data_IF_034230655775
#
_entry.id   IF_034230655775
#
_cell.length_a   1.000
_cell.length_b   1.000
_cell.length_c   1.000
_cell.angle_alpha   90.00
_cell.angle_beta   90.00
_cell.angle_gamma   90.00
#
_symmetry.space_group_name_H-M   'P 1'
#
loop_
_entity.id
_entity.type
_entity.pdbx_description
1 polymer ?
#
# COMPACT_ATOMS: atom_id res chain seq x y z
N UNK A 1 -89.16 -51.51 -53.79
CA UNK A 1 -88.06 -50.24 -53.07
C UNK A 1 -87.48 -50.81 -51.94
N UNK A 2 -87.64 -52.11 -51.53
CA UNK A 2 -87.25 -52.29 -50.22
C UNK A 2 -85.30 -52.63 -50.24
N UNK A 3 -84.96 -53.08 -51.81
CA UNK A 3 -83.64 -53.13 -51.35
C UNK A 3 -82.55 -52.24 -51.42
N UNK A 4 -82.79 -50.67 -52.08
CA UNK A 4 -81.88 -49.38 -52.14
C UNK A 4 -81.72 -49.14 -51.10
N UNK A 5 -82.93 -49.18 -50.08
CA UNK A 5 -82.98 -48.26 -49.00
C UNK A 5 -81.86 -48.95 -47.75
N UNK A 6 -81.84 -50.32 -47.75
CA UNK A 6 -81.47 -51.06 -46.78
C UNK A 6 -79.55 -50.59 -47.06
N UNK A 7 -79.20 -50.70 -48.32
CA UNK A 7 -78.06 -49.80 -48.92
C UNK A 7 -77.18 -48.96 -48.70
N UNK A 8 -78.32 -48.00 -48.90
CA UNK A 8 -78.13 -46.68 -48.53
C UNK A 8 -78.33 -46.70 -47.07
N UNK A 9 -78.86 -47.22 -45.98
CA UNK A 9 -78.63 -47.19 -44.76
C UNK A 9 -77.54 -47.95 -44.34
N UNK A 10 -76.91 -48.82 -44.88
CA UNK A 10 -75.44 -49.36 -44.34
C UNK A 10 -74.62 -48.82 -44.82
N UNK A 11 -74.40 -48.37 -45.93
CA UNK A 11 -73.45 -46.70 -46.48
C UNK A 11 -73.16 -45.97 -45.38
N UNK A 12 -74.54 -45.82 -45.33
CA UNK A 12 -74.47 -44.46 -44.15
C UNK A 12 -74.22 -44.95 -42.25
N UNK A 13 -74.41 -46.08 -42.10
CA UNK A 13 -73.68 -46.92 -40.95
C UNK A 13 -71.82 -46.82 -41.00
N UNK A 14 -71.71 -47.03 -42.34
CA UNK A 14 -70.23 -47.32 -42.25
C UNK A 14 -69.12 -45.78 -42.57
N UNK A 15 -70.07 -44.69 -42.85
CA UNK A 15 -69.49 -43.42 -43.20
C UNK A 15 -69.50 -43.16 -41.96
N UNK A 16 -70.45 -43.39 -41.35
CA UNK A 16 -70.65 -42.36 -39.66
C UNK A 16 -69.41 -43.09 -38.47
N UNK A 17 -69.68 -44.48 -38.64
CA UNK A 17 -68.54 -45.70 -38.13
C UNK A 17 -66.85 -44.83 -38.62
N UNK A 18 -66.81 -44.55 -39.62
CA UNK A 18 -65.72 -44.14 -40.09
C UNK A 18 -65.19 -42.84 -39.74
N UNK A 19 -66.47 -41.97 -40.04
CA UNK A 19 -66.20 -40.12 -38.97
C UNK A 19 -66.08 -40.52 -37.82
N UNK A 20 -66.39 -41.51 -37.16
CA UNK A 20 -66.17 -41.58 -35.46
C UNK A 20 -64.91 -41.86 -35.50
N UNK A 21 -64.00 -42.97 -36.04
CA UNK A 21 -63.04 -43.08 -36.08
C UNK A 21 -61.87 -41.83 -35.94
N UNK A 22 -61.93 -41.00 -37.23
CA UNK A 22 -61.37 -40.21 -37.94
C UNK A 22 -61.37 -39.39 -36.54
N UNK A 23 -62.68 -39.35 -36.17
CA UNK A 23 -62.98 -38.04 -35.32
C UNK A 23 -62.07 -38.05 -33.69
N UNK A 24 -61.73 -39.63 -33.23
CA UNK A 24 -61.47 -39.96 -31.77
C UNK A 24 -59.77 -39.80 -32.00
N UNK A 25 -59.61 -40.61 -33.65
CA UNK A 25 -57.85 -40.50 -34.03
C UNK A 25 -57.64 -38.31 -34.18
N UNK A 26 -58.30 -37.92 -34.62
CA UNK A 26 -57.89 -36.58 -34.32
C UNK A 26 -57.74 -36.13 -33.05
N UNK A 27 -58.45 -36.22 -32.51
CA UNK A 27 -58.79 -35.98 -30.87
C UNK A 27 -57.39 -36.41 -29.98
N UNK A 28 -57.11 -37.65 -29.94
CA UNK A 28 -56.32 -38.52 -29.65
C UNK A 28 -54.63 -37.61 -30.39
N UNK A 29 -54.70 -37.28 -31.26
CA UNK A 29 -53.16 -36.86 -32.41
C UNK A 29 -53.34 -35.54 -32.19
N UNK A 30 -53.62 -34.43 -31.87
CA UNK A 30 -53.95 -32.82 -32.07
C UNK A 30 -53.78 -32.42 -30.84
N UNK A 31 -54.45 -33.28 -29.51
CA UNK A 31 -54.43 -32.68 -28.39
C UNK A 31 -54.75 -31.42 -28.44
N UNK A 32 -56.08 -31.04 -28.51
CA UNK A 32 -56.65 -29.59 -28.60
C UNK A 32 -56.53 -29.52 -26.72
N UNK A 33 -55.68 -29.41 -26.23
CA UNK A 33 -56.02 -29.43 -24.81
C UNK A 33 -54.16 -28.63 -24.56
N UNK A 34 -54.37 -27.31 -23.53
CA UNK A 34 -52.82 -26.64 -23.45
C UNK A 34 -52.22 -27.10 -22.41
N UNK A 35 -51.52 -28.89 -23.07
CA UNK A 35 -50.82 -29.34 -22.55
C UNK A 35 -49.16 -29.04 -23.89
N UNK A 36 -48.43 -28.24 -23.20
CA UNK A 36 -47.17 -28.37 -24.03
C UNK A 36 -46.25 -29.44 -23.56
N UNK A 37 -46.38 -30.58 -24.58
CA UNK A 37 -45.18 -31.63 -23.86
C UNK A 37 -43.97 -31.59 -24.62
N UNK A 38 -42.77 -31.46 -23.76
CA UNK A 38 -41.57 -31.10 -23.88
C UNK A 38 -40.91 -32.16 -23.14
N UNK A 39 -40.19 -33.38 -24.47
CA UNK A 39 -38.94 -34.38 -23.78
C UNK A 39 -37.77 -33.70 -23.45
N UNK A 40 -37.43 -32.30 -23.72
CA UNK A 40 -36.18 -31.16 -23.20
C UNK A 40 -36.55 -30.29 -22.01
N UNK A 41 -37.24 -31.22 -21.30
CA UNK A 41 -37.57 -30.31 -19.56
C UNK A 41 -35.98 -30.51 -18.77
N UNK A 42 -35.17 -29.93 -18.83
CA UNK A 42 -34.39 -29.91 -17.58
C UNK A 42 -34.57 -29.42 -16.39
N UNK A 43 -34.19 -29.73 -15.31
CA UNK A 43 -34.25 -29.37 -13.81
C UNK A 43 -32.80 -28.09 -13.82
N UNK A 44 -33.06 -26.74 -14.00
CA UNK A 44 -31.80 -26.61 -13.22
C UNK A 44 -32.03 -25.64 -12.22
N UNK A 45 -31.33 -26.22 -11.10
CA UNK A 45 -30.74 -25.41 -9.75
C UNK A 45 -29.99 -24.43 -10.03
N UNK A 46 -30.35 -23.04 -9.24
CA UNK A 46 -29.43 -22.05 -9.10
C UNK A 46 -28.24 -22.94 -8.12
N UNK A 47 -26.91 -23.06 -9.18
CA UNK A 47 -25.72 -23.31 -8.37
C UNK A 47 -24.26 -21.73 -8.28
N UNK A 48 -24.38 -21.71 -6.92
CA UNK A 48 -23.75 -20.26 -6.78
C UNK A 48 -22.15 -20.76 -5.91
N UNK A 49 -20.98 -20.89 -6.92
CA UNK A 49 -20.07 -21.07 -6.66
C UNK A 49 -19.55 -20.03 -5.48
N UNK A 50 -18.65 -20.94 -4.19
CA UNK A 50 -18.12 -20.17 -3.65
C UNK A 50 -16.41 -20.45 -3.80
N UNK A 51 -16.37 -19.23 -3.60
CA UNK A 51 -14.57 -18.76 -4.22
C UNK A 51 -13.72 -18.44 -2.70
N UNK A 52 -12.69 -19.04 -2.83
CA UNK A 52 -11.63 -18.73 -1.02
C UNK A 52 -11.21 -17.07 -1.86
N UNK A 53 -11.20 -15.99 -0.93
CA UNK A 53 -10.06 -14.86 -1.13
C UNK A 53 -8.58 -14.43 -1.43
N UNK A 54 -8.26 -16.45 -0.42
CA UNK A 54 -6.88 -16.27 -0.48
C UNK A 54 -6.71 -17.52 -0.79
N UNK A 55 -5.43 -18.41 -1.66
CA UNK A 55 -4.83 -19.56 -1.57
C UNK A 55 -4.28 -20.22 -1.05
N UNK A 56 -4.02 -21.32 -0.76
CA UNK A 56 -3.73 -22.10 0.30
C UNK A 56 -3.86 -23.73 0.26
N UNK A 57 -3.49 -24.46 1.28
CA UNK A 57 -4.11 -26.36 1.60
C UNK A 57 -4.78 -26.02 2.38
N UNK A 58 -5.61 -27.04 1.97
CA UNK A 58 -6.67 -27.51 2.85
C UNK A 58 -6.65 -27.90 4.01
N UNK A 59 -6.69 -27.60 5.42
CA UNK A 59 -6.69 -28.00 6.49
C UNK A 59 -7.45 -29.26 6.95
N UNK A 60 -9.10 -28.43 6.63
CA UNK A 60 -9.92 -29.61 7.04
C UNK A 60 -10.92 -28.76 6.08
N UNK A 61 -12.31 -30.09 5.72
CA UNK A 61 -13.55 -29.71 5.08
C UNK A 61 -14.29 -30.25 6.28
N UNK A 62 -15.21 -29.15 6.38
CA UNK A 62 -16.50 -29.61 7.64
C UNK A 62 -17.71 -29.33 6.91
N UNK A 63 -17.68 -30.11 5.50
CA UNK A 63 -19.54 -29.88 5.37
C UNK A 63 -19.06 -31.35 4.44
N UNK A 64 -20.39 -32.21 4.50
CA UNK A 64 -20.51 -32.91 3.36
C UNK A 64 -21.19 -32.73 2.65
N UNK A 65 -21.31 -33.85 1.25
CA UNK A 65 -22.73 -33.36 0.30
C UNK A 65 -23.70 -33.85 0.61
N UNK A 66 -24.87 -32.77 -0.05
CA UNK A 66 -25.81 -32.57 0.42
C UNK A 66 -26.61 -32.09 1.70
N UNK A 67 -25.60 -31.51 2.35
CA UNK A 67 -25.73 -30.97 3.41
C UNK A 67 -26.29 -29.86 3.64
N UNK A 68 -27.04 -29.10 4.54
CA UNK A 68 -27.62 -27.96 4.43
C UNK A 68 -27.08 -26.88 5.35
N UNK A 69 -26.22 -25.83 4.89
CA UNK A 69 -25.20 -24.85 5.22
C UNK A 69 -26.37 -23.26 5.13
N UNK A 70 -26.20 -23.07 6.07
CA UNK A 70 -26.62 -21.95 6.90
C UNK A 70 -24.96 -20.24 6.59
N UNK A 71 -25.85 -18.92 6.15
CA UNK A 71 -25.19 -18.11 6.41
C UNK A 71 -24.19 -17.90 7.71
N UNK A 72 -22.82 -17.84 7.43
CA UNK A 72 -22.01 -17.98 8.58
C UNK A 72 -21.15 -19.12 8.84
N UNK A 73 -21.98 -20.26 8.54
CA UNK A 73 -20.88 -21.64 9.08
C UNK A 73 -19.71 -21.73 7.93
N UNK A 74 -19.04 -22.36 8.64
CA UNK A 74 -17.62 -22.51 8.39
C UNK A 74 -17.32 -23.57 7.79
N UNK A 75 -17.11 -23.91 6.47
CA UNK A 75 -17.06 -24.94 5.24
C UNK A 75 -15.44 -25.45 5.34
N UNK A 76 -14.59 -24.77 5.27
CA UNK A 76 -13.28 -25.01 4.59
C UNK A 76 -12.47 -24.38 5.65
N UNK A 77 -11.47 -24.89 6.09
CA UNK A 77 -10.28 -24.30 7.08
C UNK A 77 -8.97 -24.28 6.25
N UNK A 78 -8.54 -23.38 5.59
CA UNK A 78 -7.32 -22.94 5.12
C UNK A 78 -5.99 -23.51 6.44
N UNK A 79 -4.82 -23.81 5.83
CA UNK A 79 -3.68 -23.92 6.70
C UNK A 79 -3.11 -22.66 7.15
N UNK A 80 -3.10 -22.08 7.93
CA UNK A 80 -2.53 -20.73 7.99
C UNK A 80 -1.21 -20.45 8.66
N UNK A 81 -0.42 -21.45 8.64
CA UNK A 81 1.19 -21.10 9.28
C UNK A 81 2.15 -20.51 8.36
N UNK A 82 1.59 -20.45 6.96
CA UNK A 82 2.01 -19.88 5.95
C UNK A 82 2.25 -18.08 5.70
N UNK A 83 0.45 -17.93 6.00
CA UNK A 83 0.51 -16.22 6.71
C UNK A 83 0.44 -16.07 8.13
N UNK A 84 0.99 -16.66 8.95
CA UNK A 84 1.55 -16.29 10.07
C UNK A 84 3.20 -15.60 10.31
N UNK A 85 3.66 -16.84 9.20
CA UNK A 85 5.47 -16.14 8.77
C UNK A 85 5.32 -15.12 7.96
N UNK A 86 4.48 -15.34 6.97
CA UNK A 86 4.33 -13.80 6.52
C UNK A 86 3.76 -12.30 7.19
N UNK A 87 2.68 -12.88 8.13
CA UNK A 87 2.60 -11.65 9.02
C UNK A 87 4.24 -11.46 10.31
N UNK A 88 4.81 -12.18 10.63
CA UNK A 88 5.70 -12.25 11.14
C UNK A 88 6.69 -11.55 10.49
N UNK A 89 7.29 -11.45 9.04
CA UNK A 89 8.48 -10.96 8.63
C UNK A 89 7.48 -9.69 8.01
N UNK A 90 6.86 -9.29 7.84
CA UNK A 90 6.30 -7.98 7.39
C UNK A 90 6.25 -7.21 9.20
N UNK A 91 6.15 -8.16 9.99
CA UNK A 91 6.23 -7.21 11.50
C UNK A 91 7.75 -7.12 11.87
N UNK A 92 8.81 -7.94 11.31
CA UNK A 92 10.06 -7.64 11.38
C UNK A 92 10.70 -6.80 10.59
N UNK A 93 10.08 -6.32 9.38
CA UNK A 93 10.26 -5.14 8.78
C UNK A 93 9.96 -4.09 9.19
N UNK A 94 8.83 -3.81 9.35
CA UNK A 94 8.47 -3.04 10.47
C UNK A 94 9.10 -2.13 11.44
N UNK A 95 9.67 -3.35 12.31
CA UNK A 95 10.52 -2.88 13.79
C UNK A 95 12.28 -2.72 13.23
N UNK A 96 12.53 -3.26 11.93
CA UNK A 96 14.18 -2.30 11.22
C UNK A 96 13.75 -1.31 10.82
N UNK A 97 12.20 -0.80 10.08
CA UNK A 97 11.80 0.36 9.50
C UNK A 97 12.12 1.46 10.69
N UNK A 98 11.31 1.33 11.79
CA UNK A 98 11.25 1.80 13.55
C UNK A 98 12.93 1.94 13.66
N UNK A 99 13.36 1.23 13.68
CA UNK A 99 14.97 1.17 13.96
C UNK A 99 16.10 1.94 13.82
N UNK A 100 15.73 2.06 11.96
CA UNK A 100 16.59 2.94 11.52
C UNK A 100 15.82 4.24 11.23
N UNK A 101 15.00 4.42 11.76
CA UNK A 101 14.08 5.86 11.98
C UNK A 101 15.00 6.61 13.38
N UNK A 102 14.88 5.87 14.51
CA UNK A 102 15.30 6.12 15.60
C UNK A 102 17.04 5.97 15.54
N UNK A 103 17.63 5.45 14.63
CA UNK A 103 18.97 5.68 14.17
C UNK A 103 19.05 7.22 13.57
N UNK A 104 18.38 7.41 12.72
CA UNK A 104 18.37 9.07 12.28
C UNK A 104 18.47 9.99 13.15
N UNK A 105 17.35 9.76 13.62
CA UNK A 105 16.77 11.05 14.94
C UNK A 105 17.92 11.41 15.88
N UNK A 106 18.81 9.76 16.65
CA UNK A 106 19.54 10.34 17.09
C UNK A 106 21.14 11.01 16.68
N UNK A 107 21.27 10.68 14.82
CA UNK A 107 22.34 11.23 14.58
C UNK A 107 22.05 13.07 14.19
N UNK A 108 20.53 12.98 14.32
CA UNK A 108 20.47 14.59 14.00
C UNK A 108 20.38 15.08 15.47
N UNK A 109 20.29 14.61 16.61
CA UNK A 109 20.45 14.98 17.58
C UNK A 109 22.21 15.31 17.94
N UNK A 110 22.49 14.34 17.58
CA UNK A 110 24.09 14.60 17.69
C UNK A 110 24.92 15.96 17.10
N UNK A 111 24.16 16.16 15.65
CA UNK A 111 24.65 16.86 14.74
C UNK A 111 23.87 18.21 15.50
N UNK A 112 23.45 18.37 15.63
CA UNK A 112 22.66 19.61 16.17
C UNK A 112 23.14 20.07 17.64
N UNK A 113 24.04 18.92 18.15
CA UNK A 113 24.74 19.06 19.50
C UNK A 113 25.81 19.67 19.54
N UNK A 114 26.96 19.35 17.56
CA UNK A 114 27.74 19.37 17.16
C UNK A 114 28.17 20.87 16.87
N UNK A 115 26.51 21.18 15.99
CA UNK A 115 26.56 22.58 15.85
C UNK A 115 26.80 23.79 17.04
N UNK A 116 25.92 23.11 18.04
CA UNK A 116 26.50 24.11 19.33
C UNK A 116 27.47 24.40 19.74
N UNK A 117 28.48 23.51 19.98
CA UNK A 117 29.80 23.43 19.93
C UNK A 117 30.38 24.34 18.79
N UNK A 118 30.04 24.17 17.83
CA UNK A 118 30.74 24.66 16.73
C UNK A 118 30.55 26.10 17.18
N UNK A 119 29.23 26.74 17.41
CA UNK A 119 29.12 28.14 17.81
C UNK A 119 29.65 28.53 18.55
N UNK A 120 30.00 28.17 20.03
CA UNK A 120 30.60 28.37 21.05
C UNK A 120 32.56 28.90 20.43
N UNK A 121 32.84 27.83 19.61
CA UNK A 121 34.08 27.72 19.28
C UNK A 121 34.50 28.79 18.22
N UNK A 122 33.02 29.15 17.50
CA UNK A 122 33.02 30.51 16.55
C UNK A 122 32.86 31.86 17.30
N UNK A 123 32.55 31.61 18.15
CA UNK A 123 31.81 32.98 19.00
C UNK A 123 33.61 32.92 19.52
N UNK A 124 34.41 32.56 19.98
CA UNK A 124 35.89 32.38 20.53
C UNK A 124 36.74 32.99 19.17
N UNK A 125 36.92 32.78 18.30
CA UNK A 125 37.25 33.03 17.36
C UNK A 125 37.18 34.50 16.84
N UNK A 126 35.80 34.36 16.71
CA UNK A 126 35.08 36.16 16.38
C UNK A 126 35.64 37.22 17.35
N UNK A 127 35.54 37.00 18.73
CA UNK A 127 36.10 37.55 19.93
C UNK A 127 38.16 38.08 19.19
N UNK A 128 38.55 36.80 19.08
CA UNK A 128 39.79 37.20 18.21
C UNK A 128 40.05 38.11 17.07
N UNK A 129 39.02 38.14 16.38
CA UNK A 129 39.37 38.54 15.26
C UNK A 129 38.62 39.88 15.29
N UNK A 130 37.59 40.44 16.21
CA UNK A 130 37.69 41.92 16.71
C UNK A 130 38.52 42.47 17.61
N UNK A 131 39.14 41.45 17.99
CA UNK A 131 40.40 42.71 18.86
C UNK A 131 41.36 42.60 17.97
N UNK A 132 41.97 41.57 16.59
CA UNK A 132 43.21 41.98 15.95
C UNK A 132 42.85 42.79 15.27
N UNK A 133 41.11 43.09 14.86
CA UNK A 133 40.73 44.34 14.02
C UNK A 133 40.95 45.60 14.71
N UNK A 134 40.67 45.63 15.90
CA UNK A 134 40.93 46.79 16.44
C UNK A 134 42.08 47.54 16.78
N UNK A 135 43.06 46.78 16.67
CA UNK A 135 44.62 46.69 17.08
C UNK A 135 45.18 47.09 15.70
N UNK A 136 44.69 46.78 14.21
CA UNK A 136 44.72 47.17 13.24
C UNK A 136 44.16 48.62 12.69
N UNK A 137 43.08 48.60 13.55
CA UNK A 137 42.84 49.95 13.21
C UNK A 137 43.40 51.25 13.80
N UNK A 138 43.82 50.98 15.33
CA UNK A 138 44.92 51.75 16.20
C UNK A 138 46.16 51.86 15.37
N UNK A 139 46.68 50.77 14.99
CA UNK A 139 48.30 51.11 14.66
C UNK A 139 47.97 51.74 13.12
N UNK A 140 47.27 51.67 11.90
CA UNK A 140 46.82 52.73 10.37
C UNK A 140 46.83 53.75 11.31
N UNK A 141 45.49 54.25 12.34
CA UNK A 141 45.69 55.70 12.82
C UNK A 141 47.32 56.30 13.34
N UNK A 142 48.17 55.26 14.24
CA UNK A 142 49.30 55.36 14.90
C UNK A 142 50.59 56.16 13.23
N UNK A 143 50.34 55.23 12.41
CA UNK A 143 50.93 55.17 11.03
C UNK A 143 51.00 56.58 10.69
N UNK A 144 49.17 57.20 10.07
CA UNK A 144 49.03 58.28 9.70
C UNK A 144 49.80 59.56 10.19
N UNK A 145 50.26 59.12 12.08
CA UNK A 145 50.84 60.13 12.62
C UNK A 145 52.00 59.72 13.34
N UNK A 146 52.56 58.84 11.99
CA UNK A 146 54.23 58.12 11.90
C UNK A 146 54.84 58.07 13.17
N UNK A 147 53.77 57.78 13.87
CA UNK A 147 54.53 56.95 15.86
C UNK A 147 54.64 56.12 15.62
N UNK A 148 54.54 55.00 14.36
CA UNK A 148 54.95 53.89 14.65
C UNK A 148 55.30 53.57 12.72
N UNK A 149 56.11 52.27 12.95
CA UNK A 149 56.82 51.65 11.81
C UNK A 149 56.29 50.89 10.74
N UNK A 150 56.14 51.26 9.38
CA UNK A 150 55.26 50.34 8.39
C UNK A 150 55.34 48.55 8.61
N UNK A 151 56.51 48.60 9.03
CA UNK A 151 56.82 46.89 9.29
C UNK A 151 55.92 46.81 10.90
N UNK A 152 55.87 47.79 11.29
CA UNK A 152 54.86 47.39 13.01
C UNK A 152 53.14 47.05 12.42
N UNK A 153 53.05 47.87 11.52
CA UNK A 153 51.55 47.82 11.29
C UNK A 153 51.08 46.26 10.39
N UNK A 154 52.43 45.84 9.47
CA UNK A 154 52.33 44.97 8.05
C UNK A 154 52.16 43.97 9.50
N UNK A 155 52.70 43.74 10.48
CA UNK A 155 52.85 42.60 11.09
C UNK A 155 51.31 42.64 11.79
N UNK A 156 50.90 43.79 11.99
CA UNK A 156 49.58 43.77 12.49
C UNK A 156 48.04 43.40 11.87
N UNK A 157 48.55 44.39 10.81
CA UNK A 157 47.63 43.54 9.50
C UNK A 157 47.45 42.32 9.20
N UNK A 158 48.61 41.82 9.03
CA UNK A 158 48.40 40.00 8.79
C UNK A 158 47.83 39.59 10.30
N UNK A 159 48.33 39.23 11.15
CA UNK A 159 47.67 39.27 12.57
C UNK A 159 45.80 38.83 12.22
N UNK A 160 45.71 40.06 11.76
CA UNK A 160 44.25 40.19 11.75
C UNK A 160 44.00 39.66 10.61
N UNK A 161 44.47 39.37 9.60
CA UNK A 161 43.83 38.87 8.20
C UNK A 161 43.97 37.37 8.47
N UNK A 162 44.95 36.89 9.40
CA UNK A 162 44.99 35.26 9.90
C UNK A 162 43.80 34.99 10.71
N UNK A 163 43.45 36.04 11.93
CA UNK A 163 42.35 35.76 12.60
C UNK A 163 41.01 36.07 12.04
N UNK A 164 41.03 36.75 10.78
CA UNK A 164 39.85 36.81 10.02
C UNK A 164 39.45 35.57 9.19
N UNK A 165 40.30 35.08 8.37
CA UNK A 165 40.71 33.79 8.18
C UNK A 165 40.16 32.06 9.17
N UNK A 166 40.59 32.40 10.18
CA UNK A 166 40.42 31.59 10.90
C UNK A 166 38.96 31.64 11.19
N UNK A 167 38.09 33.06 11.68
CA UNK A 167 36.25 32.90 11.81
C UNK A 167 35.54 32.76 10.25
N UNK A 168 36.77 32.86 9.48
CA UNK A 168 35.78 32.33 8.21
C UNK A 168 35.32 30.75 7.94
N UNK A 169 37.03 30.12 8.11
CA UNK A 169 37.03 28.75 8.13
C UNK A 169 36.11 28.06 8.79
N UNK A 170 36.11 28.59 10.14
CA UNK A 170 35.11 28.16 11.29
C UNK A 170 33.43 28.36 11.07
N UNK A 171 32.99 29.76 10.39
CA UNK A 171 31.64 29.82 10.04
C UNK A 171 31.66 28.64 8.68
N UNK A 172 32.11 28.36 7.75
CA UNK A 172 32.21 27.61 6.82
C UNK A 172 31.41 26.11 7.24
N UNK A 173 32.82 25.66 8.23
CA UNK A 173 32.58 24.24 9.05
C UNK A 173 31.85 24.15 9.59
N UNK A 174 30.54 25.24 10.10
CA UNK A 174 29.43 25.18 10.74
C UNK A 174 28.20 25.36 9.79
N UNK A 175 28.85 25.76 8.76
CA UNK A 175 27.30 25.90 7.48
C UNK A 175 27.47 24.33 6.89
N UNK A 176 28.27 23.76 6.61
CA UNK A 176 28.69 22.28 6.34
C UNK A 176 27.77 21.17 7.08
N UNK A 177 28.33 21.28 8.42
CA UNK A 177 27.40 20.74 9.44
C UNK A 177 25.92 20.72 9.41
N UNK A 178 25.58 21.71 9.14
CA UNK A 178 24.32 22.43 9.14
C UNK A 178 23.46 22.11 7.67
N UNK A 179 24.54 21.64 6.73
CA UNK A 179 23.89 21.23 5.49
C UNK A 179 23.55 19.80 5.96
N UNK A 180 24.76 19.08 6.37
CA UNK A 180 24.39 17.81 7.15
C UNK A 180 23.17 17.24 7.88
N UNK A 181 22.51 18.11 8.39
CA UNK A 181 21.77 18.10 9.63
C UNK A 181 20.46 18.13 8.54
N UNK A 182 20.37 19.00 7.58
CA UNK A 182 18.94 19.28 6.88
C UNK A 182 18.78 18.04 6.05
N UNK A 183 19.94 17.50 5.31
CA UNK A 183 20.18 16.58 4.75
C UNK A 183 19.48 14.88 5.22
N UNK A 184 20.11 14.81 6.83
CA UNK A 184 19.44 14.04 7.93
C UNK A 184 18.36 13.90 7.71
N UNK A 185 17.03 15.49 7.84
CA UNK A 185 15.74 15.69 8.14
C UNK A 185 15.42 14.90 7.30
N UNK A 186 15.62 15.47 5.44
CA UNK A 186 15.23 14.62 4.88
C UNK A 186 15.24 13.54 4.82
N UNK A 187 16.51 12.56 5.05
CA UNK A 187 16.43 10.77 4.77
C UNK A 187 15.08 10.72 6.28
N UNK A 188 15.24 11.06 7.46
CA UNK A 188 14.21 11.30 8.05
C UNK A 188 12.66 10.91 7.93
N UNK A 189 12.33 11.91 6.53
CA UNK A 189 11.18 11.96 5.97
C UNK A 189 11.10 10.75 4.99
N UNK A 190 11.62 10.48 4.19
CA UNK A 190 12.23 9.13 3.90
C UNK A 190 12.18 7.74 4.57
N UNK A 191 12.50 8.13 5.59
CA UNK A 191 12.12 6.59 6.80
C UNK A 191 10.32 6.55 7.22
N UNK A 192 10.14 7.88 7.35
CA UNK A 192 8.51 8.08 7.38
C UNK A 192 7.54 7.42 6.44
N UNK A 193 7.95 7.43 5.20
CA UNK A 193 7.16 6.65 4.23
C UNK A 193 7.41 5.45 4.06
N UNK A 194 8.99 5.03 4.46
CA UNK A 194 9.37 3.52 4.81
C UNK A 194 8.25 2.51 5.93
N UNK A 195 7.99 3.35 6.44
CA UNK A 195 7.50 3.31 7.96
C UNK A 195 6.24 2.58 7.38
N UNK A 196 5.35 3.84 7.17
CA UNK A 196 4.12 3.64 6.46
C UNK A 196 3.98 2.61 5.41
N UNK A 197 4.72 2.16 4.61
CA UNK A 197 4.29 1.10 3.22
C UNK A 197 4.62 0.05 4.25
N UNK A 198 5.83 -0.48 5.26
CA UNK A 198 5.49 -1.40 6.67
C UNK A 198 4.45 -1.49 7.04
N UNK A 199 3.77 -0.54 7.75
CA UNK A 199 2.38 -0.78 8.30
C UNK A 199 1.28 -0.88 7.24
N UNK A 200 1.61 -0.61 6.12
CA UNK A 200 0.33 -1.11 5.17
C UNK A 200 0.41 -2.62 5.02
N UNK A 201 1.79 -3.00 4.86
CA UNK A 201 2.08 -4.57 4.48
C UNK A 201 1.80 -5.40 5.75
N UNK A 202 1.86 -4.55 7.18
CA UNK A 202 1.55 -5.70 8.00
C UNK A 202 0.25 -5.38 8.43
N UNK A 203 -1.09 -5.00 8.20
CA UNK A 203 -1.88 -4.78 7.86
C UNK A 203 -2.43 -5.64 6.93
N UNK A 204 -2.18 -5.65 5.68
CA UNK A 204 -2.60 -6.96 4.23
C UNK A 204 -2.36 -8.29 4.99
N UNK A 205 -1.06 -8.43 5.23
CA UNK A 205 -0.67 -10.09 5.59
C UNK A 205 -1.82 -10.53 7.38
N UNK A 206 -1.84 -9.54 8.10
CA UNK A 206 -3.50 -9.29 9.07
C UNK A 206 -4.22 -10.21 8.28
N UNK A 207 -4.79 -9.13 7.48
CA UNK A 207 -5.86 -9.19 6.62
C UNK A 207 -6.65 -10.52 6.17
N UNK A 208 -5.04 -10.96 5.45
CA UNK A 208 -5.36 -12.32 4.30
C UNK A 208 -4.84 -13.30 5.81
N UNK A 209 -5.08 -12.99 6.80
CA UNK A 209 -4.40 -14.35 7.80
C UNK A 209 -6.05 -14.57 8.50
N UNK A 210 -6.65 -13.25 8.31
CA UNK A 210 -8.39 -12.80 8.56
C UNK A 210 -9.15 -13.96 7.86
N UNK A 211 -9.04 -14.10 6.68
CA UNK A 211 -9.53 -14.68 5.93
C UNK A 211 -9.62 -16.06 5.60
#
# INVERSE_FOLDING_TARGET
MKRTTKRIAYNVIIFAMLFAGITIVCYKFFHFGNVEYTDNATVCQHITPINTRVSGFIREIRFEEYHEVKAGDTLVIIEDAEFQLRVAQAEADLANALAGHKATTSIIATTANNITVSDASIDEVKAQMINAQREEQRFAKLLQEEAVTQQQYDNVHTAYLAAKARYEQASRGKQSTALVKNEQTERLGQNEAVIKMCEANVRLARLNLSY
#
